data_IF_200447282005
#
_entry.id   IF_200447282005
#
_cell.length_a   1.000
_cell.length_b   1.000
_cell.length_c   1.000
_cell.angle_alpha   90.00
_cell.angle_beta   90.00
_cell.angle_gamma   90.00
#
_symmetry.space_group_name_H-M   'P 1'
#
loop_
_entity.id
_entity.type
_entity.pdbx_description
1 polymer ?
#
# COMPACT_ATOMS: atom_id res chain seq x y z
N UNK A 1 -1.16 -5.09 11.64
CA UNK A 1 -2.60 -5.86 11.03
C UNK A 1 -2.48 -5.93 9.57
N UNK A 2 -2.63 -7.37 9.23
CA UNK A 2 -2.43 -8.02 7.87
C UNK A 2 -3.58 -8.73 7.41
N UNK A 3 -4.74 -9.29 8.60
CA UNK A 3 -5.90 -9.78 7.67
C UNK A 3 -6.79 -8.74 7.60
N UNK A 4 -7.51 -9.19 6.18
CA UNK A 4 -8.61 -8.57 5.32
C UNK A 4 -9.69 -8.59 6.45
N UNK A 5 -10.58 -7.48 6.01
CA UNK A 5 -10.82 -6.09 5.01
C UNK A 5 -9.26 -5.41 5.76
N UNK A 6 -8.00 -5.15 5.31
CA UNK A 6 -6.73 -4.80 6.44
C UNK A 6 -6.93 -3.31 6.66
N UNK A 7 -7.33 -2.27 5.96
CA UNK A 7 -7.58 -1.17 6.62
C UNK A 7 -8.11 -0.81 7.72
N UNK A 8 -9.82 -1.23 7.64
CA UNK A 8 -10.65 -1.57 8.65
C UNK A 8 -10.19 -2.33 9.88
N UNK A 9 -9.21 -3.52 9.69
CA UNK A 9 -9.08 -4.35 10.49
C UNK A 9 -8.00 -3.33 11.66
N UNK A 10 -7.02 -2.67 10.99
CA UNK A 10 -6.24 -1.86 11.57
C UNK A 10 -6.57 -0.80 12.33
N UNK A 11 -8.23 -0.21 11.51
CA UNK A 11 -8.66 0.86 12.45
C UNK A 11 -9.46 0.16 13.55
N UNK A 12 -10.11 -0.93 13.42
CA UNK A 12 -10.60 -1.67 14.79
C UNK A 12 -9.47 -2.11 15.96
N UNK A 13 -8.13 -2.69 15.33
CA UNK A 13 -7.03 -2.72 16.30
C UNK A 13 -6.99 -1.58 17.07
N UNK A 14 -6.84 -0.58 16.64
CA UNK A 14 -6.72 0.90 17.19
C UNK A 14 -7.57 1.11 17.76
N UNK A 15 -8.68 0.66 17.78
CA UNK A 15 -9.95 1.54 18.88
C UNK A 15 -9.94 0.56 20.06
N UNK A 16 -9.87 -0.84 19.48
CA UNK A 16 -9.69 -1.77 20.67
C UNK A 16 -8.73 -1.77 21.68
N UNK A 17 -7.43 -1.15 21.26
CA UNK A 17 -6.32 -2.09 21.84
C UNK A 17 -6.36 -0.19 22.43
N UNK A 18 -6.73 1.25 21.86
CA UNK A 18 -6.13 2.00 22.58
C UNK A 18 -4.69 2.30 22.17
N UNK A 19 -3.81 1.86 21.70
CA UNK A 19 -2.24 1.93 21.60
C UNK A 19 -2.47 2.95 20.83
N UNK A 20 -0.86 3.87 20.81
CA UNK A 20 -0.29 5.17 20.57
C UNK A 20 -0.61 4.58 19.09
N UNK A 21 -1.68 5.52 18.07
CA UNK A 21 -1.67 5.34 16.62
C UNK A 21 -0.45 5.19 15.58
N UNK A 22 0.97 5.41 16.11
CA UNK A 22 2.09 5.13 15.17
C UNK A 22 2.68 3.70 15.73
N UNK A 23 2.21 2.94 16.31
CA UNK A 23 2.37 1.81 16.66
C UNK A 23 1.03 0.54 16.26
N UNK A 24 0.36 1.11 15.49
CA UNK A 24 -0.89 0.10 14.94
C UNK A 24 -0.64 0.71 13.34
N UNK A 25 -0.31 -0.33 12.81
CA UNK A 25 0.02 -0.38 11.21
C UNK A 25 -0.46 -1.69 10.12
N UNK A 26 -0.85 -0.98 9.44
CA UNK A 26 -1.39 -2.10 8.08
C UNK A 26 -0.74 -2.40 7.20
N UNK A 27 0.12 -3.93 7.06
CA UNK A 27 0.59 -3.97 5.83
C UNK A 27 0.31 -4.43 4.59
N UNK A 28 -0.91 -3.18 4.11
CA UNK A 28 -1.37 -3.29 2.81
C UNK A 28 -0.04 -3.01 1.38
N UNK A 29 0.22 -1.37 1.82
CA UNK A 29 1.13 -0.86 0.38
C UNK A 29 2.63 -1.46 0.49
N UNK A 30 2.82 -1.66 1.57
CA UNK A 30 4.30 -2.64 1.42
C UNK A 30 4.18 -3.64 0.29
N UNK A 31 3.26 -4.92 0.60
CA UNK A 31 3.13 -5.98 -0.29
C UNK A 31 1.87 -5.06 -1.72
N UNK A 32 1.44 -4.46 -1.68
CA UNK A 32 1.02 -3.90 -2.95
C UNK A 32 2.18 -2.68 -4.19
N UNK A 33 3.05 -2.29 -3.47
CA UNK A 33 3.97 -1.69 -3.54
C UNK A 33 5.52 -2.96 -4.19
N UNK A 34 5.39 -3.98 -3.71
CA UNK A 34 5.82 -4.90 -4.27
C UNK A 34 5.23 -5.63 -5.73
N UNK A 35 4.39 -6.20 -5.54
CA UNK A 35 3.57 -6.49 -6.75
C UNK A 35 3.62 -5.24 -7.80
N UNK A 36 3.53 -3.94 -7.53
CA UNK A 36 3.99 -3.26 -8.74
C UNK A 36 5.13 -2.92 -9.27
N UNK A 37 6.07 -2.87 -8.38
CA UNK A 37 7.57 -3.33 -8.77
C UNK A 37 7.72 -4.47 -9.48
N UNK A 38 7.18 -6.08 -9.23
CA UNK A 38 7.34 -6.85 -10.13
C UNK A 38 6.36 -6.81 -11.87
N UNK A 39 5.61 -5.55 -11.65
CA UNK A 39 4.44 -5.69 -12.79
C UNK A 39 5.75 -4.54 -13.95
N UNK A 40 6.41 -3.69 -13.28
CA UNK A 40 6.93 -3.21 -13.45
C UNK A 40 8.57 -3.52 -14.56
N UNK A 41 8.77 -4.37 -13.33
CA UNK A 41 9.99 -5.02 -13.94
C UNK A 41 9.73 -6.35 -14.62
N UNK A 42 8.83 -7.02 -15.08
CA UNK A 42 8.17 -7.94 -16.35
C UNK A 42 8.27 -6.59 -17.29
N UNK A 43 7.59 -5.42 -17.44
CA UNK A 43 7.25 -4.84 -18.62
C UNK A 43 8.55 -3.92 -18.92
N UNK A 44 9.26 -3.61 -17.58
CA UNK A 44 10.62 -3.09 -18.17
C UNK A 44 12.00 -4.45 -19.02
N UNK A 45 11.28 -5.87 -19.05
CA UNK A 45 12.57 -6.57 -19.15
C UNK A 45 13.80 -6.49 -18.11
N UNK A 46 13.79 -6.01 -17.04
CA UNK A 46 15.08 -5.34 -16.22
C UNK A 46 14.57 -6.04 -14.58
N UNK A 47 15.60 -6.13 -13.83
CA UNK A 47 15.92 -6.42 -12.37
C UNK A 47 15.07 -5.74 -11.68
N UNK A 48 14.46 -6.09 -10.10
CA UNK A 48 13.48 -4.86 -9.69
C UNK A 48 14.28 -4.40 -8.74
N UNK A 49 15.87 -4.20 -8.86
CA UNK A 49 16.81 -4.05 -8.28
C UNK A 49 16.87 -2.48 -9.20
N UNK A 50 16.91 -1.12 -8.41
CA UNK A 50 16.52 0.21 -9.17
C UNK A 50 15.54 0.80 -9.64
N UNK A 51 14.13 -0.08 -9.35
CA UNK A 51 13.25 0.29 -8.85
C UNK A 51 12.24 0.81 -7.46
N UNK A 52 12.25 2.13 -7.77
CA UNK A 52 11.51 3.08 -7.14
C UNK A 52 10.03 3.07 -7.24
N UNK A 53 9.10 2.85 -6.79
CA UNK A 53 7.40 2.74 -6.96
C UNK A 53 6.65 2.28 -5.60
N UNK A 54 5.64 2.99 -5.44
CA UNK A 54 4.86 2.60 -4.20
C UNK A 54 3.18 2.65 -5.13
N UNK A 55 2.45 1.98 -4.05
CA UNK A 55 0.95 1.79 -4.10
C UNK A 55 0.55 2.66 -2.73
N UNK A 56 -0.31 3.30 -2.87
CA UNK A 56 -1.38 4.21 -1.87
C UNK A 56 -2.25 3.88 -2.22
N UNK A 57 -3.53 4.00 -0.93
CA UNK A 57 -4.95 3.99 -1.06
C UNK A 57 -5.06 2.84 -0.07
N UNK A 58 -6.43 2.52 -0.04
CA UNK A 58 -6.98 1.51 0.69
C UNK A 58 -6.30 -0.36 -0.47
N UNK A 59 -6.54 -1.23 0.67
CA UNK A 59 -5.66 -1.98 0.39
C UNK A 59 -6.84 -3.04 -0.09
N UNK A 60 -7.22 -2.96 -1.19
CA UNK A 60 -8.41 -3.77 -2.26
C UNK A 60 -8.53 -2.99 -3.49
N UNK A 61 -8.88 -4.11 -4.22
CA UNK A 61 -8.38 -4.06 -5.60
C UNK A 61 -9.11 -2.72 -6.35
N UNK A 62 -10.10 -1.93 -6.07
CA UNK A 62 -10.87 -1.19 -6.36
C UNK A 62 -10.22 0.00 -5.57
N UNK A 63 -9.61 -0.16 -4.53
CA UNK A 63 -8.97 1.34 -3.46
C UNK A 63 -7.42 1.30 -3.47
N UNK A 64 -6.71 0.54 -4.38
CA UNK A 64 -5.23 0.79 -4.33
C UNK A 64 -5.10 1.61 -5.07
N UNK A 65 -4.16 2.90 -5.60
CA UNK A 65 -3.09 3.63 -6.16
C UNK A 65 -1.80 3.39 -6.68
N UNK A 66 -2.03 2.53 -7.53
CA UNK A 66 -0.17 2.77 -8.07
C UNK A 66 0.32 3.68 -8.75
N UNK A 67 1.37 4.71 -7.68
CA UNK A 67 1.67 6.13 -7.91
C UNK A 67 2.90 5.65 -9.27
N UNK A 68 2.07 5.88 -10.54
CA UNK A 68 3.23 5.28 -11.78
C UNK A 68 3.88 6.88 -12.16
N UNK A 69 3.43 7.85 -12.12
CA UNK A 69 3.81 9.39 -12.08
C UNK A 69 5.45 9.65 -10.84
N UNK A 70 5.17 8.54 -10.15
CA UNK A 70 6.14 8.95 -8.73
C UNK A 70 6.92 7.35 -9.21
N UNK A 71 6.94 6.62 -9.81
CA UNK A 71 7.55 6.13 -10.05
C UNK A 71 8.64 5.80 -11.12
N UNK A 72 10.24 4.95 -10.79
CA UNK A 72 11.34 5.42 -11.64
C UNK A 72 12.05 4.25 -11.69
N UNK A 73 13.04 3.81 -12.83
CA UNK A 73 14.16 3.28 -12.52
C UNK A 73 15.37 3.88 -12.66
N UNK A 74 16.55 3.44 -11.92
CA UNK A 74 17.64 4.12 -11.81
C UNK A 74 17.16 5.66 -11.91
N UNK A 75 16.52 5.94 -11.05
CA UNK A 75 16.15 7.80 -10.94
C UNK A 75 15.36 8.07 -12.68
N UNK A 76 15.11 7.48 -13.69
CA UNK A 76 14.45 7.87 -14.89
C UNK A 76 13.08 7.37 -14.59
N UNK A 77 11.99 8.42 -14.79
CA UNK A 77 10.90 8.15 -14.64
C UNK A 77 10.04 6.82 -15.82
N UNK A 78 9.58 6.42 -15.14
CA UNK A 78 9.01 5.20 -16.13
C UNK A 78 8.13 5.16 -17.35
N UNK A 79 7.75 6.69 -17.10
CA UNK A 79 6.85 7.37 -18.48
C UNK A 79 7.93 7.29 -19.55
N UNK A 80 9.70 7.79 -19.47
CA UNK A 80 9.87 7.42 -20.65
C UNK A 80 10.52 6.43 -20.85
N UNK A 81 10.14 5.38 -20.03
CA UNK A 81 11.06 4.01 -20.71
C UNK A 81 9.76 3.44 -20.88
N UNK A 82 8.26 3.53 -20.66
CA UNK A 82 7.24 2.81 -20.78
C UNK A 82 6.10 3.53 -21.98
N UNK A 83 5.46 2.85 -22.43
CA UNK A 83 4.13 3.91 -23.49
C UNK A 83 3.41 3.84 -22.82
N UNK A 84 1.99 4.60 -22.18
CA UNK A 84 1.17 4.99 -21.65
C UNK A 84 0.22 3.50 -21.54
N UNK A 85 0.09 2.99 -22.64
CA UNK A 85 -0.55 1.85 -22.85
C UNK A 85 -0.21 0.54 -21.66
N UNK A 86 1.39 0.98 -21.88
CA UNK A 86 1.93 -0.23 -20.96
C UNK A 86 2.21 0.38 -19.81
N UNK A 87 2.56 1.60 -19.16
CA UNK A 87 2.01 1.86 -17.65
C UNK A 87 0.48 1.53 -17.54
N UNK A 88 -0.92 1.82 -18.38
CA UNK A 88 -2.10 1.74 -17.55
C UNK A 88 -2.39 -0.04 -17.56
N UNK A 89 -1.88 -1.08 -18.20
CA UNK A 89 -1.56 -2.60 -17.77
C UNK A 89 -0.89 -2.98 -17.17
N UNK A 90 -0.01 -2.53 -16.47
CA UNK A 90 0.61 -2.95 -15.63
C UNK A 90 0.15 -2.52 -13.86
N UNK A 91 -0.15 -1.05 -14.05
CA UNK A 91 -1.50 -0.41 -13.36
C UNK A 91 -2.75 -1.29 -12.92
N UNK A 92 -3.47 -1.61 -14.00
CA UNK A 92 -4.80 -2.87 -14.08
C UNK A 92 -3.91 -4.04 -13.77
N UNK A 93 -2.78 -4.30 -13.71
CA UNK A 93 -2.35 -5.84 -13.60
C UNK A 93 -1.94 -5.98 -11.39
N UNK A 94 -1.72 -4.84 -11.15
CA UNK A 94 -1.26 -4.43 -9.47
C UNK A 94 -2.21 -4.47 -9.28
N UNK A 95 -3.34 -3.67 -9.52
CA UNK A 95 -4.73 -3.58 -8.94
C UNK A 95 -5.26 -5.38 -8.37
N UNK A 96 -5.08 -5.67 -9.58
CA UNK A 96 -6.48 -7.05 -9.98
C UNK A 96 -4.69 -8.04 -9.21
N UNK A 97 -4.04 -8.00 -9.10
CA UNK A 97 -3.02 -8.90 -8.81
C UNK A 97 -2.74 -10.20 -7.82
N UNK A 98 -3.97 -9.12 -6.35
CA UNK A 98 -4.06 -10.79 -5.42
C UNK A 98 -5.02 -11.13 -5.80
N UNK A 99 -6.49 -11.16 -6.34
CA UNK A 99 -7.52 -11.75 -6.87
C UNK A 99 -6.74 -12.74 -7.48
N UNK A 100 -6.20 -12.37 -8.06
CA UNK A 100 -6.00 -13.04 -9.72
C UNK A 100 -4.89 -14.51 -9.09
N UNK A 101 -3.66 -13.83 -7.92
CA UNK A 101 -3.18 -15.50 -7.32
C UNK A 101 -3.99 -15.73 -6.14
N UNK A 102 -5.08 -15.81 -5.68
CA UNK A 102 -5.91 -16.37 -4.81
C UNK A 102 -6.41 -17.34 -5.46
N UNK A 103 -7.61 -16.76 -6.97
CA UNK A 103 -7.95 -17.69 -7.60
C UNK A 103 -6.97 -18.88 -8.40
N UNK A 104 -5.80 -18.65 -8.44
CA UNK A 104 -5.47 -19.29 -8.87
C UNK A 104 -4.86 -20.43 -7.67
N UNK A 105 -3.99 -20.09 -6.81
CA UNK A 105 -3.87 -21.37 -5.83
C UNK A 105 -5.21 -21.65 -4.71
N UNK A 106 -6.33 -21.62 -4.92
CA UNK A 106 -7.53 -21.57 -4.62
C UNK A 106 -7.81 -21.28 -3.12
N UNK A 107 -6.46 -20.52 -2.35
CA UNK A 107 -6.97 -20.07 -0.62
C UNK A 107 -5.80 -18.62 -1.05
N UNK A 108 -5.73 -18.18 -0.18
CA UNK A 108 -4.70 -16.42 -0.17
C UNK A 108 -3.63 -17.18 0.13
N UNK A 109 -2.85 -16.18 -0.59
CA UNK A 109 -1.30 -15.89 -0.65
C UNK A 109 -0.92 -15.76 0.97
N UNK A 110 0.28 -16.47 0.66
CA UNK A 110 1.31 -16.19 1.88
C UNK A 110 2.72 -15.91 1.89
N UNK A 111 3.32 -16.28 0.71
CA UNK A 111 4.84 -16.10 0.92
C UNK A 111 5.14 -14.94 0.59
N UNK A 112 4.12 -13.73 -0.65
CA UNK A 112 4.62 -12.59 -0.62
C UNK A 112 3.85 -12.00 1.04
N UNK A 113 3.01 -12.00 1.39
CA UNK A 113 2.46 -11.11 2.72
C UNK A 113 3.74 -11.27 3.65
N UNK A 114 4.20 -12.79 3.90
CA UNK A 114 5.66 -12.84 4.50
C UNK A 114 6.38 -12.48 4.59
N UNK A 115 6.70 -12.37 3.80
CA UNK A 115 8.22 -11.43 3.28
C UNK A 115 7.61 -10.11 3.48
N UNK A 116 6.88 -9.13 3.01
CA UNK A 116 6.37 -7.94 3.45
C UNK A 116 6.10 -7.46 5.28
N UNK A 117 5.84 -8.39 5.55
CA UNK A 117 5.53 -8.41 6.90
C UNK A 117 7.12 -8.46 7.45
N UNK A 118 7.93 -9.45 7.50
CA UNK A 118 9.29 -9.72 7.39
C UNK A 118 10.15 -8.14 7.18
N UNK A 119 10.00 -7.71 5.92
CA UNK A 119 10.45 -6.52 5.68
C UNK A 119 10.07 -5.23 6.47
N UNK A 120 8.72 -5.13 7.11
CA UNK A 120 8.18 -4.25 8.28
C UNK A 120 9.00 -4.32 9.14
N UNK A 121 8.46 -5.64 9.52
CA UNK A 121 9.19 -5.80 10.98
C UNK A 121 11.07 -5.58 11.34
N UNK A 122 11.89 -5.95 10.31
CA UNK A 122 13.34 -5.60 10.06
C UNK A 122 13.37 -4.20 9.76
N UNK A 123 12.62 -3.59 9.59
CA UNK A 123 12.73 -1.98 9.53
C UNK A 123 12.68 -1.26 11.09
N UNK A 124 11.49 -1.79 11.66
CA UNK A 124 11.38 -1.53 13.16
C UNK A 124 12.28 -1.94 13.88
N UNK A 125 12.73 -3.10 13.72
CA UNK A 125 13.70 -3.97 15.20
C UNK A 125 14.83 -3.24 14.36
N UNK A 126 15.38 -2.98 13.55
CA UNK A 126 16.62 -2.34 13.19
C UNK A 126 16.48 -0.71 13.07
N UNK A 127 16.06 -0.03 13.50
CA UNK A 127 15.26 1.70 12.91
C UNK A 127 15.70 2.26 11.66
N UNK A 128 15.54 1.35 10.57
CA UNK A 128 16.19 1.53 9.22
C UNK A 128 15.86 3.00 8.72
N UNK A 129 14.30 3.32 9.53
CA UNK A 129 14.14 4.65 8.72
C UNK A 129 13.75 4.17 7.38
N UNK A 130 12.82 3.38 6.88
CA UNK A 130 12.72 2.98 5.60
C UNK A 130 11.04 3.75 5.21
N UNK A 131 11.55 4.71 4.48
CA UNK A 131 10.20 4.49 3.60
C UNK A 131 9.17 3.47 2.76
N UNK A 132 7.84 3.58 3.55
CA UNK A 132 7.45 1.92 3.13
C UNK A 132 5.90 2.48 3.38
N UNK A 133 5.08 2.67 2.28
CA UNK A 133 3.55 2.57 2.09
C UNK A 133 2.84 1.60 2.78
N UNK A 134 2.18 2.33 4.44
CA UNK A 134 1.50 1.60 5.33
C UNK A 134 0.13 2.10 5.61
N UNK A 135 -0.41 1.28 5.87
CA UNK A 135 -2.07 1.80 6.32
C UNK A 135 -2.07 2.28 7.93
N UNK A 136 -1.77 3.74 7.98
CA UNK A 136 -1.98 4.41 9.02
C UNK A 136 -3.05 5.35 9.70
N UNK A 137 -3.45 5.94 10.45
CA UNK A 137 -4.60 6.78 11.17
C UNK A 137 -4.14 7.79 10.62
N UNK A 138 -5.42 8.48 9.54
CA UNK A 138 -5.01 9.80 8.94
C UNK A 138 -6.19 10.63 9.63
N UNK A 139 -6.19 11.88 10.06
CA UNK A 139 -7.09 12.90 10.31
C UNK A 139 -7.83 12.34 11.86
N UNK A 140 -7.64 11.37 12.21
CA UNK A 140 -8.23 10.64 13.37
C UNK A 140 -9.28 10.05 13.02
N UNK A 141 -9.47 9.52 12.22
CA UNK A 141 -10.99 8.82 11.65
C UNK A 141 -10.68 7.35 10.95
N UNK A 142 -9.73 7.55 9.89
CA UNK A 142 -9.32 6.33 9.15
C UNK A 142 -8.26 5.73 8.91
N UNK A 143 -7.83 4.71 9.11
CA UNK A 143 -6.45 3.86 8.42
C UNK A 143 -6.85 3.74 6.88
N UNK A 144 -5.57 4.56 6.11
CA UNK A 144 -5.35 3.95 4.96
C UNK A 144 -3.31 4.61 4.61
N UNK A 145 -3.53 3.35 3.23
CA UNK A 145 -2.08 3.51 2.78
C UNK A 145 -1.65 4.63 2.36
N UNK A 146 -0.34 4.79 3.20
CA UNK A 146 0.60 6.25 2.41
C UNK A 146 2.04 6.23 2.54
N UNK A 147 2.76 6.97 2.15
CA UNK A 147 4.16 6.80 2.63
C UNK A 147 4.80 6.80 3.86
N UNK A 148 5.33 6.33 4.61
CA UNK A 148 5.34 7.00 6.05
C UNK A 148 6.83 6.16 5.96
N UNK A 149 7.68 7.24 6.81
CA UNK A 149 8.61 7.17 7.48
C UNK A 149 8.72 6.03 8.86
N UNK A 150 9.52 4.25 8.82
CA UNK A 150 9.28 3.83 9.57
C UNK A 150 10.76 3.20 10.22
N UNK A 151 10.35 3.34 11.85
CA UNK A 151 11.53 2.77 12.24
C UNK A 151 11.16 2.34 13.96
N UNK A 152 11.72 2.40 14.88
CA UNK A 152 12.15 1.68 15.78
C UNK A 152 10.71 1.72 16.69
N UNK A 153 10.23 3.38 17.02
CA UNK A 153 8.62 3.76 17.48
C UNK A 153 7.38 2.98 16.83
N UNK A 154 7.62 2.64 15.32
CA UNK A 154 6.52 2.91 14.48
C UNK A 154 6.58 3.92 13.45
N UNK A 155 5.52 4.38 13.47
CA UNK A 155 5.53 5.45 12.20
C UNK A 155 6.54 7.09 12.70
N UNK A 156 7.38 7.11 12.48
CA UNK A 156 8.00 8.58 12.85
C UNK A 156 7.28 9.80 12.04
N UNK A 157 7.19 9.58 10.68
CA UNK A 157 6.63 10.51 10.04
C UNK A 157 5.99 9.82 8.73
N UNK A 158 4.74 10.67 8.47
CA UNK A 158 3.50 10.54 7.16
C UNK A 158 4.49 11.55 6.35
N UNK A 159 4.47 10.93 4.85
CA UNK A 159 5.32 11.54 3.41
C UNK A 159 3.91 12.07 2.89
N UNK A 160 3.82 13.13 2.86
CA UNK A 160 3.16 13.87 1.82
C UNK A 160 3.33 14.18 0.22
N UNK A 161 2.35 13.29 -0.66
CA UNK A 161 2.81 13.15 -1.98
C UNK A 161 1.84 14.62 -2.32
N UNK A 162 2.77 15.02 -3.88
CA UNK A 162 1.94 16.42 -4.22
C UNK A 162 1.03 15.69 -5.53
N UNK A 163 -0.11 15.46 -4.98
CA UNK A 163 -0.70 14.71 -5.74
C UNK A 163 -1.41 15.59 -6.49
N UNK A 164 -1.55 15.15 -7.88
CA UNK A 164 -2.51 16.10 -9.02
C UNK A 164 -3.78 15.63 -8.74
N UNK A 165 -4.59 16.40 -9.33
CA UNK A 165 -6.27 16.61 -9.70
C UNK A 165 -6.79 15.16 -9.62
N UNK A 166 -6.45 14.32 -11.10
CA UNK A 166 -6.57 13.45 -10.88
C UNK A 166 -6.58 12.10 -9.59
N UNK A 167 -5.41 12.02 -9.58
CA UNK A 167 -4.56 11.77 -8.11
C UNK A 167 -5.63 11.91 -6.91
N UNK A 168 -5.88 12.74 -6.38
CA UNK A 168 -6.35 13.29 -5.54
C UNK A 168 -8.43 13.18 -5.58
N UNK A 169 -8.79 13.00 -7.05
CA UNK A 169 -9.87 12.23 -7.00
C UNK A 169 -9.81 10.86 -6.14
N UNK A 170 -8.72 10.29 -7.35
CA UNK A 170 -8.92 9.17 -7.04
C UNK A 170 -8.32 8.25 -5.25
N UNK A 171 -7.97 9.04 -4.99
CA UNK A 171 -7.67 8.99 -3.35
C UNK A 171 -8.66 8.90 -2.40
N UNK A 172 -9.35 10.32 -2.42
CA UNK A 172 -10.65 10.56 -2.28
C UNK A 172 -11.85 9.71 -2.25
N UNK A 173 -12.07 8.92 -3.70
CA UNK A 173 -12.99 7.80 -3.82
C UNK A 173 -12.04 6.60 -2.73
N UNK A 174 -11.35 6.64 -2.56
CA UNK A 174 -10.40 5.48 -2.02
C UNK A 174 -10.90 5.65 -0.52
N UNK A 175 -10.52 6.82 0.22
CA UNK A 175 -10.84 6.92 1.47
C UNK A 175 -12.30 6.93 1.81
N UNK A 176 -13.22 7.28 0.85
CA UNK A 176 -14.74 7.00 0.78
C UNK A 176 -14.90 6.16 1.71
N UNK A 177 -14.34 4.65 0.27
CA UNK A 177 -14.65 3.15 0.38
C UNK A 177 -14.05 3.07 1.97
N UNK A 178 -13.14 2.94 2.42
CA UNK A 178 -12.59 2.75 3.54
C UNK A 178 -13.85 3.33 4.86
N UNK A 179 -14.05 4.50 4.69
CA UNK A 179 -15.01 5.13 5.35
C UNK A 179 -16.42 4.26 5.40
N UNK A 180 -16.68 4.19 4.40
CA UNK A 180 -18.35 3.58 3.95
C UNK A 180 -17.81 1.89 4.98
N UNK A 181 -16.53 1.05 4.63
CA UNK A 181 -16.54 0.07 5.39
C UNK A 181 -16.41 0.35 6.93
N UNK A 182 -15.58 0.98 7.64
CA UNK A 182 -16.02 0.69 9.08
C UNK A 182 -16.92 1.88 9.70
N UNK A 183 -17.84 2.16 8.81
CA UNK A 183 -19.41 2.52 9.33
C UNK A 183 -20.02 1.51 9.89
N UNK A 184 -19.66 0.26 9.30
CA UNK A 184 -20.55 -1.26 9.28
C UNK A 184 -19.84 -1.82 10.81
N UNK A 185 -18.65 -1.01 11.37
CA UNK A 185 -18.38 -1.51 12.76
C UNK A 185 -19.07 -0.92 13.75
N UNK A 186 -19.40 0.39 13.77
CA UNK A 186 -20.72 0.74 14.38
C UNK A 186 -22.26 -0.04 14.79
N UNK A 187 -22.02 -1.03 13.90
CA UNK A 187 -23.30 -1.52 14.17
C UNK A 187 -23.25 -2.78 15.35
N UNK A 188 -21.86 -3.30 15.70
CA UNK A 188 -21.58 -4.24 16.31
C UNK A 188 -20.94 -4.06 17.37
N UNK A 189 -20.70 -2.81 17.90
CA UNK A 189 -20.04 -2.47 19.31
C UNK A 189 -21.19 -1.13 19.94
#
# INVERSE_FOLDING_TARGET
>A
MVSNPMDTMTYLSLKSTGLNPKKVIGMGGALDSSRFKTYLSLALNKPQKGLDAMVIGGHGDTTMIPMHRFAKYNDEPISKLLSNDKISEVVKSTMVGGATLTKLLGTSAWYAPGSSIAYLVDSILNDKKKIIPCSVLLDGEYNHSVPCIIGKNGVDEIIELDLNELELVEFNKSVDAVRSMNSTLSSHT
#
